data_IF_912700827058
#
_entry.id   IF_912700827058
#
_cell.length_a   1.000
_cell.length_b   1.000
_cell.length_c   1.000
_cell.angle_alpha   90.00
_cell.angle_beta   90.00
_cell.angle_gamma   90.00
#
_symmetry.space_group_name_H-M   'P 1'
#
loop_
_entity.id
_entity.type
_entity.pdbx_description
1 polymer ?
#
# COMPACT_ATOMS: atom_id res chain seq x y z
N UNK A 1 33.31 0.10 22.84
CA UNK A 1 32.41 0.73 21.71
C UNK A 1 31.29 -0.28 21.51
N UNK A 2 30.51 0.59 22.14
CA UNK A 2 28.61 0.09 22.23
C UNK A 2 28.06 -0.12 20.59
N UNK A 3 28.22 -1.69 20.52
CA UNK A 3 27.20 -1.98 18.98
C UNK A 3 25.63 -1.64 18.85
N UNK A 4 25.61 -0.64 18.90
CA UNK A 4 23.76 -0.32 18.92
C UNK A 4 23.32 -1.15 17.61
N UNK A 5 22.97 -2.12 17.76
CA UNK A 5 22.41 -2.90 16.47
C UNK A 5 21.06 -2.10 16.89
N UNK A 6 20.72 -1.06 15.42
CA UNK A 6 19.47 -0.23 14.91
C UNK A 6 18.86 -1.09 14.62
N UNK A 7 17.07 -0.76 15.39
CA UNK A 7 16.05 -2.03 15.11
C UNK A 7 15.85 -1.05 14.34
N UNK A 8 15.49 -2.41 13.00
CA UNK A 8 15.01 -1.51 11.86
C UNK A 8 13.20 -2.23 11.89
N UNK A 9 12.67 -1.08 12.65
CA UNK A 9 11.16 -1.19 13.01
C UNK A 9 10.28 -1.00 11.71
N UNK A 10 9.80 -1.89 11.51
CA UNK A 10 8.90 -1.93 10.42
C UNK A 10 7.57 -0.63 10.62
N UNK A 11 7.27 -0.18 9.53
CA UNK A 11 6.16 0.88 10.08
C UNK A 11 5.22 0.29 8.91
N UNK A 12 3.72 0.02 9.74
CA UNK A 12 2.87 -0.04 8.95
C UNK A 12 1.80 1.42 9.08
N UNK A 13 1.46 2.04 7.78
CA UNK A 13 0.91 3.16 7.93
C UNK A 13 -0.76 2.73 7.36
N UNK A 14 -1.66 3.31 8.59
CA UNK A 14 -3.52 3.40 8.02
C UNK A 14 -3.48 4.48 7.94
N UNK A 15 -4.12 4.92 6.22
CA UNK A 15 -4.48 5.94 6.06
C UNK A 15 -6.04 6.19 6.92
N UNK A 16 -6.15 7.48 7.34
CA UNK A 16 -7.60 7.35 7.78
C UNK A 16 -8.73 8.46 7.52
N UNK A 17 -7.53 9.58 7.03
CA UNK A 17 -8.10 10.32 5.94
C UNK A 17 -7.44 11.00 4.70
N UNK A 18 -8.47 10.94 3.56
CA UNK A 18 -8.04 11.11 2.15
C UNK A 18 -7.16 12.45 2.08
N UNK A 19 -7.58 13.44 2.86
CA UNK A 19 -6.82 14.76 2.75
C UNK A 19 -5.39 14.92 3.40
N UNK A 20 -5.33 14.02 4.75
CA UNK A 20 -3.94 13.54 5.24
C UNK A 20 -3.15 12.71 4.77
N UNK A 21 -4.06 11.81 4.38
CA UNK A 21 -2.78 10.30 3.65
C UNK A 21 -1.75 10.35 3.02
N UNK A 22 -1.86 11.63 1.80
CA UNK A 22 -0.54 12.46 1.14
C UNK A 22 0.57 12.72 2.05
N UNK A 23 0.07 13.13 3.41
CA UNK A 23 1.46 13.65 4.35
C UNK A 23 2.28 12.91 4.56
N UNK A 24 1.98 12.10 4.88
CA UNK A 24 3.16 10.45 5.03
C UNK A 24 3.99 10.32 4.48
N UNK A 25 3.63 10.41 3.27
CA UNK A 25 4.73 9.98 1.63
C UNK A 25 5.32 11.61 1.16
N UNK A 26 5.04 12.64 1.31
CA UNK A 26 5.47 13.81 1.12
C UNK A 26 6.51 13.89 2.04
N UNK A 27 6.50 13.69 3.84
CA UNK A 27 6.93 13.65 4.67
C UNK A 27 8.74 12.82 4.36
N UNK A 28 9.00 12.03 3.99
CA UNK A 28 9.71 11.18 3.86
C UNK A 28 9.88 10.28 4.85
N UNK A 29 8.74 9.99 5.66
CA UNK A 29 8.63 8.75 6.63
C UNK A 29 9.25 7.15 6.12
N UNK A 30 9.73 6.76 6.34
CA UNK A 30 10.49 5.36 5.71
C UNK A 30 9.03 4.26 5.94
N UNK A 31 8.11 4.09 5.22
CA UNK A 31 6.97 3.65 5.25
C UNK A 31 7.29 1.94 4.99
N UNK A 32 7.19 1.22 5.38
CA UNK A 32 7.61 -0.31 5.20
C UNK A 32 5.57 -0.86 4.78
N UNK A 33 4.84 -0.74 4.71
CA UNK A 33 3.93 -1.07 4.47
C UNK A 33 2.17 -0.42 4.52
N UNK A 34 1.96 0.00 3.55
CA UNK A 34 0.28 0.45 3.64
C UNK A 34 -0.90 0.07 3.17
N UNK A 35 -1.81 0.25 4.27
CA UNK A 35 -3.27 -0.47 3.65
C UNK A 35 -4.52 0.64 3.30
N UNK A 36 -4.00 1.37 2.52
CA UNK A 36 -5.18 2.36 2.25
C UNK A 36 -6.72 1.64 1.78
N UNK A 37 -7.98 2.66 1.72
CA UNK A 37 -8.71 1.61 1.15
C UNK A 37 -8.42 2.84 -0.50
N UNK A 38 -9.41 2.19 -1.50
CA UNK A 38 -9.32 2.55 -3.00
C UNK A 38 -9.56 4.16 -2.94
N UNK A 39 -10.44 4.97 -2.25
CA UNK A 39 -10.45 6.31 -2.30
C UNK A 39 -9.38 7.19 -1.78
N UNK A 40 -8.67 6.46 -0.69
CA UNK A 40 -7.00 7.13 0.31
C UNK A 40 -5.95 7.01 -1.14
N UNK A 41 -5.95 6.07 -1.24
CA UNK A 41 -5.11 4.94 -2.70
C UNK A 41 -5.08 6.16 -3.81
N UNK A 42 -6.37 6.64 -3.98
CA UNK A 42 -6.56 7.55 -5.14
C UNK A 42 -5.80 9.29 -4.86
N UNK A 43 -6.04 9.31 -3.76
CA UNK A 43 -5.66 11.06 -3.56
C UNK A 43 -4.57 10.81 -3.24
N UNK A 44 -3.65 9.81 -2.78
CA UNK A 44 -1.97 9.30 -2.52
C UNK A 44 -1.50 9.31 -4.05
N UNK A 45 -2.46 8.72 -4.83
CA UNK A 45 -1.40 8.99 -6.18
C UNK A 45 -1.11 9.78 -6.86
N UNK A 46 -2.88 10.63 -6.62
CA UNK A 46 -3.15 11.85 -7.25
C UNK A 46 -2.00 13.15 -6.73
N UNK A 47 -1.93 13.09 -5.64
CA UNK A 47 -0.73 13.70 -4.73
C UNK A 47 0.64 13.82 -5.44
N UNK A 48 1.16 12.47 -5.42
CA UNK A 48 2.60 12.06 -6.05
C UNK A 48 2.37 12.36 -7.26
N UNK A 49 1.46 12.16 -8.33
CA UNK A 49 1.59 12.69 -9.76
C UNK A 49 1.43 14.28 -10.68
N UNK A 50 0.28 14.72 -9.24
CA UNK A 50 -0.05 15.91 -10.01
C UNK A 50 -1.58 15.49 -10.46
N UNK A 51 -2.04 14.41 -11.11
CA UNK A 51 -3.36 14.21 -11.67
C UNK A 51 -4.29 13.24 -10.65
N UNK A 52 -5.53 13.66 -10.81
CA UNK A 52 -6.23 12.53 -10.08
C UNK A 52 -7.36 12.25 -11.32
N UNK A 53 -6.95 10.65 -11.44
CA UNK A 53 -8.01 10.05 -12.03
C UNK A 53 -9.53 10.14 -11.53
N UNK A 54 -9.91 11.21 -12.42
CA UNK A 54 -11.35 11.42 -12.29
C UNK A 54 -12.79 10.35 -12.23
N UNK A 55 -12.29 9.17 -13.15
CA UNK A 55 -13.23 8.35 -13.66
C UNK A 55 -13.42 7.19 -13.10
N UNK A 56 -14.43 7.06 -12.21
CA UNK A 56 -15.27 6.14 -11.14
C UNK A 56 -15.27 4.83 -12.16
N UNK A 57 -14.85 3.76 -11.79
CA UNK A 57 -14.36 2.47 -12.58
C UNK A 57 -16.07 2.09 -12.37
N UNK A 58 -16.34 1.25 -13.05
CA UNK A 58 -17.59 1.02 -13.68
C UNK A 58 -17.62 -0.81 -13.23
N UNK A 59 -16.47 -1.59 -13.23
CA UNK A 59 -16.23 -2.98 -13.04
C UNK A 59 -15.63 -3.77 -12.01
N UNK A 60 -15.57 -4.57 -11.34
CA UNK A 60 -14.72 -5.28 -10.46
C UNK A 60 -13.80 -5.61 -11.20
N UNK A 61 -13.46 -5.51 -12.20
CA UNK A 61 -12.21 -5.66 -13.43
C UNK A 61 -11.49 -4.28 -13.46
N UNK A 62 -11.99 -3.91 -14.03
CA UNK A 62 -11.38 -2.11 -13.73
C UNK A 62 -11.09 -1.50 -12.65
N UNK A 63 -11.86 -1.75 -11.54
CA UNK A 63 -11.46 -1.43 -9.77
C UNK A 63 -10.48 -2.35 -9.73
N UNK A 64 -9.77 -3.56 -9.95
CA UNK A 64 -8.85 -4.33 -9.56
C UNK A 64 -7.73 -3.81 -10.33
N UNK A 65 -7.65 -3.58 -11.81
CA UNK A 65 -6.60 -3.18 -12.40
C UNK A 65 -6.47 -1.40 -12.17
N UNK A 66 -7.18 -0.35 -11.46
CA UNK A 66 -7.05 0.83 -11.23
C UNK A 66 -6.37 0.45 -9.64
N UNK A 67 -6.99 -0.23 -8.76
CA UNK A 67 -5.91 -0.50 -7.81
C UNK A 67 -4.65 -1.22 -7.67
N UNK A 68 -4.38 -1.68 -8.61
CA UNK A 68 -2.84 -2.13 -9.06
C UNK A 68 -2.30 -1.29 -9.62
N UNK A 69 -2.86 -0.13 -10.71
CA UNK A 69 -1.70 1.16 -11.14
C UNK A 69 -1.62 1.87 -10.23
N UNK A 70 -2.65 2.11 -9.33
CA UNK A 70 -2.50 3.26 -8.39
C UNK A 70 -1.48 2.66 -7.09
N UNK A 71 -1.41 1.58 -6.90
CA UNK A 71 -0.12 1.13 -5.96
C UNK A 71 1.16 1.11 -6.14
N UNK A 72 1.30 0.98 -7.81
CA UNK A 72 2.42 1.13 -8.44
C UNK A 72 3.09 2.14 -8.10
N UNK A 73 2.69 3.07 -7.86
CA UNK A 73 3.12 4.70 -8.07
C UNK A 73 3.57 5.13 -6.66
N UNK A 74 3.07 4.19 -5.48
CA UNK A 74 3.59 3.84 -4.02
C UNK A 74 4.40 3.35 -3.66
N UNK A 75 4.51 1.76 -4.21
CA UNK A 75 5.75 1.28 -4.09
C UNK A 75 6.68 1.33 -4.07
N UNK A 76 7.14 2.22 -4.75
CA UNK A 76 8.53 3.07 -5.18
C UNK A 76 9.11 3.47 -3.61
N UNK A 77 7.97 4.05 -2.42
CA UNK A 77 7.77 4.22 -0.95
C UNK A 77 7.55 3.42 -0.09
N UNK A 78 7.52 2.50 -0.47
CA UNK A 78 7.05 1.06 0.49
C UNK A 78 7.26 0.02 -0.18
N UNK A 79 7.10 -1.11 0.88
CA UNK A 79 7.84 -2.85 0.38
C UNK A 79 6.00 -3.48 -0.16
N UNK A 80 5.03 -3.20 0.45
CA UNK A 80 4.03 -3.71 0.21
C UNK A 80 2.98 -2.81 0.47
N UNK A 81 1.70 -2.69 -0.16
CA UNK A 81 0.44 -2.11 -0.33
C UNK A 81 -0.89 -3.05 0.39
N UNK A 82 -1.70 -3.06 0.89
CA UNK A 82 -2.31 -3.56 0.91
C UNK A 82 -4.02 -2.59 0.64
N UNK A 83 -4.31 -2.97 -0.31
CA UNK A 83 -5.49 -1.98 -0.68
C UNK A 83 -6.72 -2.57 -0.25
N UNK A 84 -7.90 -2.17 0.74
CA UNK A 84 -9.36 -2.49 0.92
C UNK A 84 -9.82 -2.31 -0.56
N UNK A 85 -10.60 -2.97 -0.81
CA UNK A 85 -11.94 -2.87 -1.84
C UNK A 85 -13.60 -3.14 -1.72
N UNK A 86 -13.62 -3.21 0.04
CA UNK A 86 -14.89 -3.26 0.34
C UNK A 86 -15.35 -4.64 0.22
N UNK A 87 -16.37 -5.17 -0.67
CA UNK A 87 -16.78 -6.36 -0.95
C UNK A 87 -16.00 -7.27 -1.86
N UNK A 88 -15.26 -6.71 -2.58
CA UNK A 88 -13.87 -7.22 -2.94
C UNK A 88 -13.24 -7.81 -2.93
N UNK A 89 -13.06 -7.71 -1.35
CA UNK A 89 -11.69 -7.72 0.01
C UNK A 89 -10.60 -7.42 -0.34
N UNK A 90 -9.31 -7.46 -0.53
CA UNK A 90 -8.31 -7.48 0.13
C UNK A 90 -7.52 -7.43 -1.47
N UNK A 91 -6.55 -6.44 -2.05
CA UNK A 91 -5.71 -6.54 -2.82
C UNK A 91 -3.94 -6.16 -2.27
N UNK A 92 -3.30 -7.18 -1.80
CA UNK A 92 -1.99 -7.21 -2.03
C UNK A 92 -0.79 -7.44 -2.46
N UNK A 93 -0.24 -6.15 -2.77
CA UNK A 93 0.83 -6.06 -3.60
C UNK A 93 1.89 -5.06 -3.04
N UNK A 94 2.83 -6.34 -3.34
CA UNK A 94 4.27 -6.35 -3.09
C UNK A 94 5.96 -6.62 -3.90
N UNK A 95 6.66 -5.49 -4.18
CA UNK A 95 7.55 -5.58 -4.85
C UNK A 95 8.52 -7.27 -4.72
N UNK A 96 8.50 -7.80 -5.72
CA UNK A 96 9.46 -8.89 -5.81
C UNK A 96 10.70 -8.24 -5.77
N UNK A 97 11.45 -7.66 -4.79
CA UNK A 97 12.55 -8.03 -4.07
C UNK A 97 13.38 -9.27 -4.88
N UNK A 98 14.53 -9.19 -5.54
CA UNK A 98 15.74 -10.41 -5.87
C UNK A 98 16.50 -10.45 -4.49
N UNK A 99 16.43 -11.84 -4.43
CA UNK A 99 17.30 -12.59 -3.22
C UNK A 99 18.55 -11.87 -3.02
N UNK A 100 18.84 -10.53 -2.55
CA UNK A 100 19.61 -9.62 -2.63
C UNK A 100 20.78 -9.68 -0.74
N UNK A 101 21.34 -11.35 -1.21
CA UNK A 101 22.04 -11.43 0.35
C UNK A 101 21.95 -10.19 1.10
N UNK A 102 21.39 -10.68 2.10
CA UNK A 102 21.61 -9.33 3.38
C UNK A 102 23.23 -8.82 3.98
N UNK A 103 23.98 -8.29 2.43
CA UNK A 103 25.17 -7.80 2.97
C UNK A 103 25.40 -6.29 2.42
N UNK A 104 24.09 -5.18 2.35
CA UNK A 104 24.20 -4.31 2.55
C UNK A 104 23.85 -3.47 3.62
N UNK A 105 24.66 -2.42 4.01
CA UNK A 105 24.83 -1.95 5.03
C UNK A 105 23.55 -1.48 5.78
N UNK A 106 23.03 -1.20 7.18
CA UNK A 106 21.81 -1.19 7.74
C UNK A 106 21.15 0.39 7.37
N UNK A 107 21.68 1.11 6.44
CA UNK A 107 21.24 2.34 6.51
C UNK A 107 20.98 2.20 4.83
N UNK A 108 21.18 0.93 3.93
CA UNK A 108 20.94 1.74 2.34
C UNK A 108 19.20 1.47 2.51
N UNK A 109 18.36 2.27 1.85
CA UNK A 109 17.30 2.51 1.64
C UNK A 109 16.67 1.56 0.48
N UNK A 110 15.52 0.62 0.49
CA UNK A 110 15.57 -1.02 -0.36
C UNK A 110 15.39 0.06 -1.77
N UNK A 111 15.76 1.04 -2.14
CA UNK A 111 15.86 1.62 -3.42
C UNK A 111 16.76 0.39 -4.37
N UNK A 112 16.42 -0.25 -4.62
CA UNK A 112 16.53 -1.23 -5.77
C UNK A 112 16.42 -0.16 -6.99
N UNK A 113 17.54 -0.37 -7.94
CA UNK A 113 16.81 0.49 -9.46
C UNK A 113 15.89 -0.10 -9.70
N UNK A 114 15.09 0.65 -10.16
CA UNK A 114 13.37 0.62 -10.33
C UNK A 114 13.43 -0.50 -12.03
N UNK A 115 14.27 -0.93 -12.96
CA UNK A 115 14.29 -1.36 -13.91
C UNK A 115 13.88 -3.17 -14.07
N UNK A 116 13.77 -3.63 -13.02
CA UNK A 116 13.26 -4.91 -13.00
C UNK A 116 12.19 -5.68 -11.46
N UNK A 117 11.13 -4.39 -11.53
CA UNK A 117 10.32 -4.85 -10.20
C UNK A 117 8.82 -4.76 -10.46
N UNK A 118 9.24 -6.44 -10.90
CA UNK A 118 7.40 -7.28 -11.10
C UNK A 118 7.03 -7.09 -9.49
N UNK A 119 5.89 -6.68 -9.64
CA UNK A 119 5.02 -6.60 -8.35
C UNK A 119 4.30 -8.01 -8.44
N UNK A 120 4.57 -8.90 -7.41
CA UNK A 120 3.51 -9.53 -6.77
C UNK A 120 1.91 -9.40 -6.37
N UNK A 121 0.71 -9.31 -6.91
CA UNK A 121 -0.48 -8.84 -6.66
C UNK A 121 -0.97 -10.31 -6.25
N UNK A 122 -1.90 -10.62 -5.52
CA UNK A 122 -2.73 -11.52 -4.64
C UNK A 122 -4.22 -10.35 -4.69
N UNK A 123 -5.04 -11.36 -4.63
CA UNK A 123 -6.66 -10.62 -3.88
C UNK A 123 -7.22 -11.65 -2.99
N UNK A 124 -7.44 -11.28 -1.39
CA UNK A 124 -8.41 -12.09 -0.65
C UNK A 124 -9.59 -11.75 -1.06
N UNK A 125 -9.94 -12.74 -1.38
CA UNK A 125 -11.90 -12.10 -1.43
C UNK A 125 -12.57 -12.05 -0.33
N UNK A 126 -13.54 -11.21 -0.08
CA UNK A 126 -14.18 -11.12 0.87
C UNK A 126 -15.52 -11.80 1.08
N UNK A 127 -15.84 -12.75 2.10
CA UNK A 127 -16.38 -13.56 2.48
C UNK A 127 -18.16 -13.11 2.32
N UNK A 128 -18.79 -13.73 1.07
CA UNK A 128 -19.87 -12.98 1.09
C UNK A 128 -20.77 -13.34 2.08
N UNK A 129 -21.11 -12.32 2.83
CA UNK A 129 -22.31 -12.19 4.01
C UNK A 129 -23.65 -11.28 3.42
N UNK A 130 -24.81 -12.25 3.81
CA UNK A 130 -26.37 -11.77 3.49
C UNK A 130 -26.79 -10.29 4.46
N UNK A 131 -26.00 -10.85 5.88
CA UNK A 131 -26.41 -9.44 6.52
C UNK A 131 -25.50 -8.84 7.63
N UNK A 132 -25.47 -7.74 7.49
CA UNK A 132 -24.77 -7.07 8.27
C UNK A 132 -25.14 -5.86 9.05
N UNK A 133 -24.65 -5.21 10.15
CA UNK A 133 -25.27 -4.22 11.07
C UNK A 133 -24.50 -3.06 10.91
N UNK A 134 -23.15 -2.96 10.88
CA UNK A 134 -22.61 -2.08 10.64
C UNK A 134 -21.40 -2.08 9.71
N UNK A 135 -20.79 -1.29 8.96
CA UNK A 135 -19.14 -1.48 8.18
C UNK A 135 -18.58 -0.24 9.47
N UNK A 136 -18.48 0.43 9.97
CA UNK A 136 -18.03 1.27 10.25
C UNK A 136 -16.79 0.79 11.33
N UNK A 137 -15.45 0.98 11.53
CA UNK A 137 -14.53 0.46 11.14
C UNK A 137 -14.55 -0.95 10.95
N UNK A 138 -14.64 -1.27 9.71
CA UNK A 138 -13.95 -2.48 9.12
C UNK A 138 -12.94 -2.44 8.63
N UNK A 139 -12.22 -1.56 8.59
CA UNK A 139 -11.01 -1.21 7.68
C UNK A 139 -9.86 -2.08 8.93
N UNK A 140 -10.52 -0.62 10.24
CA UNK A 140 -9.38 -0.84 11.55
C UNK A 140 -9.54 -2.76 12.10
N UNK A 141 -10.64 -3.11 11.63
CA UNK A 141 -10.45 -4.10 12.45
C UNK A 141 -9.78 -6.04 11.64
N UNK A 142 -10.06 -5.30 10.23
CA UNK A 142 -8.88 -6.08 9.18
C UNK A 142 -7.61 -6.32 9.52
N UNK A 143 -7.31 -5.03 10.88
CA UNK A 143 -5.30 -5.24 10.63
C UNK A 143 -4.86 -5.77 12.07
N UNK A 144 -6.37 -6.01 12.79
CA UNK A 144 -6.05 -6.77 14.50
C UNK A 144 -5.18 -8.68 14.45
#
# INVERSE_FOLDING_TARGET
>A
MSRYRLLRYEFWFEPTDVKKAMKAFNKGYAITFASPNLNELRAIAGGLVGSAKKVAPQSSESILKEAVELSQIILNRTQAVFVTLGKLGVLAIKLILPKVSRRGSPNEPLLVNSKERNPSVRLYQAPVISTFRSVSGAGDWSWN
#
